data_IF_723940914986
#
_entry.id   IF_723940914986
#
_cell.length_a   1.000
_cell.length_b   1.000
_cell.length_c   1.000
_cell.angle_alpha   90.00
_cell.angle_beta   90.00
_cell.angle_gamma   90.00
#
_symmetry.space_group_name_H-M   'P 1'
#
loop_
_entity.id
_entity.type
_entity.pdbx_description
1 polymer ?
#
# COMPACT_ATOMS: atom_id res chain seq x y z
N UNK A 1 14.52 -6.67 -23.90
CA UNK A 1 14.50 -5.83 -23.84
C UNK A 1 13.10 -5.42 -24.15
N UNK A 2 12.31 -3.81 -23.26
CA UNK A 2 10.93 -4.03 -23.88
C UNK A 2 10.87 -2.77 -24.50
N UNK A 3 10.35 -2.68 -25.76
CA UNK A 3 10.31 -1.53 -26.32
C UNK A 3 9.74 -0.61 -25.87
N UNK A 4 10.21 0.53 -25.73
CA UNK A 4 9.43 1.78 -25.29
C UNK A 4 8.78 2.39 -26.58
N UNK A 5 7.34 2.10 -26.59
CA UNK A 5 6.58 2.80 -27.59
C UNK A 5 6.32 4.42 -27.19
N UNK A 6 6.90 5.14 -29.21
CA UNK A 6 7.18 6.10 -28.76
C UNK A 6 5.86 7.31 -28.39
N UNK A 7 4.92 7.13 -27.88
CA UNK A 7 3.99 7.76 -27.42
C UNK A 7 3.83 7.26 -26.18
N UNK A 8 3.82 7.55 -25.15
CA UNK A 8 3.42 6.98 -23.70
C UNK A 8 2.26 6.63 -23.41
N UNK A 9 1.88 5.63 -22.79
CA UNK A 9 0.51 4.71 -22.62
C UNK A 9 -0.02 5.96 -21.62
N UNK A 10 -1.19 7.29 -21.91
CA UNK A 10 -1.35 8.15 -21.06
C UNK A 10 -2.25 7.34 -20.26
N UNK A 11 -2.76 6.37 -20.83
CA UNK A 11 -4.35 6.41 -20.86
C UNK A 11 -4.23 4.90 -19.67
N UNK A 12 -2.60 4.42 -19.24
CA UNK A 12 -2.41 3.59 -18.40
C UNK A 12 -2.62 3.74 -16.70
N UNK A 13 -3.23 3.12 -16.28
CA UNK A 13 -3.20 3.01 -14.26
C UNK A 13 -1.81 3.88 -14.18
N UNK A 14 -1.50 5.01 -13.37
CA UNK A 14 -0.52 5.59 -13.09
C UNK A 14 -0.52 4.61 -11.59
N UNK A 15 1.35 4.53 -11.25
CA UNK A 15 1.71 3.77 -10.15
C UNK A 15 1.18 4.76 -9.12
N UNK A 16 0.27 4.68 -8.03
CA UNK A 16 0.27 5.51 -7.13
C UNK A 16 1.36 5.81 -6.13
N UNK A 17 3.02 5.14 -5.99
CA UNK A 17 3.99 5.49 -5.26
C UNK A 17 4.06 6.76 -6.47
N UNK A 18 4.72 6.97 -7.82
CA UNK A 18 4.80 7.85 -8.33
C UNK A 18 3.99 9.56 -7.93
N UNK A 19 2.37 8.95 -8.40
CA UNK A 19 1.67 9.94 -7.57
C UNK A 19 2.17 10.95 -6.47
N UNK A 20 2.15 10.03 -4.96
CA UNK A 20 2.57 10.45 -3.91
C UNK A 20 3.71 11.65 -3.87
N UNK A 21 5.11 10.37 -4.57
CA UNK A 21 6.49 11.21 -4.80
C UNK A 21 6.37 12.29 -5.44
N UNK A 22 5.67 12.83 -6.51
CA UNK A 22 5.30 14.00 -6.83
C UNK A 22 4.55 14.67 -6.02
N UNK A 23 3.77 14.78 -4.87
CA UNK A 23 3.13 15.71 -4.41
C UNK A 23 4.00 15.85 -2.99
N UNK A 24 4.41 14.79 -2.70
CA UNK A 24 5.65 15.03 -1.59
C UNK A 24 7.00 15.69 -2.32
N UNK A 25 7.17 15.85 -3.05
CA UNK A 25 8.30 16.35 -3.96
C UNK A 25 7.85 17.84 -3.85
N UNK A 26 6.99 17.91 -4.26
CA UNK A 26 6.50 19.67 -4.71
C UNK A 26 6.02 20.22 -2.94
N UNK A 27 5.91 19.51 -1.98
CA UNK A 27 5.73 20.27 -0.99
C UNK A 27 7.04 20.29 0.21
N UNK A 28 8.08 19.58 -0.11
CA UNK A 28 9.58 19.33 0.30
C UNK A 28 10.40 20.60 -0.01
N UNK A 29 10.63 21.88 1.00
CA UNK A 29 11.47 22.30 0.76
C UNK A 29 12.98 22.05 0.87
N UNK A 30 13.34 22.58 -0.44
CA UNK A 30 14.77 22.42 -0.77
C UNK A 30 15.89 22.98 0.29
N UNK A 31 16.88 22.20 0.83
CA UNK A 31 17.44 22.92 2.04
C UNK A 31 18.96 22.87 1.41
N UNK A 32 20.13 23.33 1.83
CA UNK A 32 21.43 23.18 1.90
C UNK A 32 22.10 21.91 1.34
N UNK A 33 21.15 21.12 2.02
CA UNK A 33 21.90 19.70 2.05
C UNK A 33 21.06 18.78 0.88
N UNK A 34 21.10 18.93 -0.18
CA UNK A 34 20.17 17.83 -1.36
C UNK A 34 20.32 16.44 -0.69
N UNK A 35 21.82 15.82 -0.02
CA UNK A 35 21.58 14.77 0.08
C UNK A 35 21.07 13.75 1.18
N UNK A 36 20.77 15.25 2.52
CA UNK A 36 19.83 14.97 3.51
C UNK A 36 18.40 14.86 2.81
N UNK A 37 18.26 15.90 1.82
CA UNK A 37 16.25 16.37 1.66
C UNK A 37 16.01 14.83 0.92
N UNK A 38 16.94 14.00 0.52
CA UNK A 38 16.45 12.75 -0.85
C UNK A 38 16.42 11.97 0.48
N UNK A 39 17.38 11.45 1.59
CA UNK A 39 17.34 10.56 2.38
C UNK A 39 15.90 10.92 3.21
N UNK A 40 15.60 11.83 3.79
CA UNK A 40 14.30 12.18 4.32
C UNK A 40 12.94 11.99 3.07
N UNK A 41 12.91 12.64 1.70
CA UNK A 41 12.22 12.04 0.87
C UNK A 41 12.27 10.41 0.54
N UNK A 42 13.03 9.64 1.14
CA UNK A 42 13.04 8.32 0.40
C UNK A 42 12.60 7.80 1.67
N UNK A 43 12.86 8.21 3.14
CA UNK A 43 12.20 7.78 4.70
C UNK A 43 10.41 8.25 4.49
N UNK A 44 10.08 9.18 3.76
CA UNK A 44 8.58 9.99 3.66
C UNK A 44 8.10 8.13 2.95
N UNK A 45 8.36 8.25 1.52
CA UNK A 45 8.05 6.93 1.00
C UNK A 45 8.02 5.59 1.35
N UNK A 46 9.20 5.42 2.32
CA UNK A 46 9.12 3.99 3.32
C UNK A 46 10.29 2.82 2.12
N UNK A 47 11.14 4.36 1.11
CA UNK A 47 11.80 2.99 -0.14
C UNK A 47 13.28 3.24 0.20
N UNK A 48 13.31 3.68 1.52
CA UNK A 48 15.33 3.77 2.50
C UNK A 48 15.60 2.50 2.65
N UNK A 49 16.71 2.32 3.34
CA UNK A 49 16.86 0.30 3.54
C UNK A 49 16.31 0.21 4.52
N UNK A 50 15.83 1.20 5.88
CA UNK A 50 14.83 0.60 6.67
C UNK A 50 13.44 0.49 6.46
N UNK A 51 12.94 1.31 5.60
CA UNK A 51 11.54 1.25 5.32
C UNK A 51 11.32 0.32 4.35
N UNK A 52 12.15 -0.29 3.30
CA UNK A 52 12.57 -1.46 2.84
C UNK A 52 12.29 -2.83 3.42
N UNK A 53 13.42 -2.55 4.18
CA UNK A 53 13.38 -3.70 5.49
C UNK A 53 11.74 -4.05 6.33
N UNK A 54 11.49 -3.06 6.68
CA UNK A 54 10.10 -2.86 7.57
C UNK A 54 8.48 -3.19 6.61
N UNK A 55 9.04 -2.85 4.55
CA UNK A 55 8.40 -3.48 3.81
C UNK A 55 8.46 -4.90 3.70
N UNK A 56 9.06 -5.91 3.68
CA UNK A 56 9.12 -7.56 4.22
C UNK A 56 8.12 -7.99 4.78
N UNK A 57 6.93 -7.74 4.77
CA UNK A 57 6.10 -8.18 5.71
C UNK A 57 5.90 -9.71 5.22
N UNK A 58 5.80 -10.80 6.09
CA UNK A 58 5.77 -12.07 6.23
C UNK A 58 4.29 -12.78 6.29
N UNK A 59 4.03 -14.24 6.07
CA UNK A 59 3.04 -14.73 5.83
C UNK A 59 2.45 -14.57 7.38
N UNK A 60 1.39 -14.80 7.75
CA UNK A 60 0.96 -14.98 9.27
C UNK A 60 1.37 -16.96 8.83
N UNK A 61 1.91 -17.39 10.21
CA UNK A 61 1.53 -18.84 10.31
C UNK A 61 0.21 -19.58 10.12
N UNK A 62 -0.48 -20.43 9.59
CA UNK A 62 -1.25 -20.83 9.29
C UNK A 62 -2.14 -21.60 10.51
N UNK A 63 -1.31 -21.84 11.84
CA UNK A 63 -1.55 -21.72 13.21
C UNK A 63 -2.09 -20.43 14.07
N UNK A 64 -1.24 -19.21 13.73
CA UNK A 64 -1.64 -18.26 14.61
C UNK A 64 -3.03 -17.67 13.79
N UNK A 65 -3.58 -18.11 12.30
CA UNK A 65 -4.47 -17.62 12.19
C UNK A 65 -5.79 -18.88 12.66
N UNK A 66 -5.76 -19.61 13.03
CA UNK A 66 -6.39 -20.91 13.59
C UNK A 66 -6.97 -20.57 14.96
N UNK A 67 -5.61 -19.85 15.79
CA UNK A 67 -5.70 -19.58 17.47
C UNK A 67 -6.22 -18.55 17.53
N UNK A 68 -6.62 -17.30 16.42
CA UNK A 68 -7.47 -16.09 15.99
C UNK A 68 -8.96 -16.57 15.57
N UNK A 69 -9.14 -17.26 14.99
CA UNK A 69 -10.61 -17.89 14.33
C UNK A 69 -11.48 -18.28 15.38
N UNK A 70 -12.93 -17.33 15.61
CA UNK A 70 -14.01 -18.04 16.09
C UNK A 70 -14.04 -19.76 16.20
N UNK A 71 -14.62 -20.21 17.25
CA UNK A 71 -14.80 -21.54 17.24
C UNK A 71 -15.27 -22.63 16.22
N UNK A 72 -16.15 -21.40 15.29
CA UNK A 72 -17.02 -21.95 14.20
C UNK A 72 -16.26 -22.48 12.99
N UNK A 73 -15.35 -21.38 12.53
CA UNK A 73 -14.33 -21.14 11.67
C UNK A 73 -13.32 -22.48 11.75
N UNK A 74 -12.74 -22.38 13.49
CA UNK A 74 -11.74 -23.14 13.49
C UNK A 74 -12.12 -24.82 13.14
N UNK A 75 -13.49 -25.21 13.93
CA UNK A 75 -14.00 -26.56 13.57
C UNK A 75 -14.17 -26.89 12.03
N UNK A 76 -14.52 -25.99 11.53
CA UNK A 76 -15.17 -26.25 9.80
C UNK A 76 -13.75 -26.16 8.93
N UNK A 77 -12.79 -25.49 9.11
CA UNK A 77 -11.96 -25.08 8.46
C UNK A 77 -10.56 -25.64 8.23
N UNK A 78 -10.31 -25.12 10.08
CA UNK A 78 -8.43 -26.06 10.27
C UNK A 78 -9.04 -27.09 10.57
N UNK A 79 -7.48 -27.98 10.50
CA UNK A 79 -7.29 -29.47 11.61
C UNK A 79 -5.81 -29.21 12.41
N UNK A 80 -5.13 -29.96 13.25
CA UNK A 80 -4.60 -29.93 14.34
C UNK A 80 -3.33 -29.39 13.67
N UNK A 81 -2.57 -29.72 12.07
CA UNK A 81 -1.41 -28.58 11.29
C UNK A 81 -1.48 -27.90 10.19
N UNK A 82 -2.78 -27.29 10.43
CA UNK A 82 -2.88 -26.39 9.06
C UNK A 82 -4.98 -26.45 8.69
N UNK A 83 -5.05 -26.39 7.38
CA UNK A 83 -5.94 -26.22 6.80
C UNK A 83 -6.61 -27.52 6.93
N UNK A 84 -7.81 -27.93 6.66
CA UNK A 84 -8.67 -29.42 6.83
C UNK A 84 -8.49 -29.33 4.86
N UNK A 85 -8.35 -30.36 4.63
CA UNK A 85 -7.98 -31.22 2.97
C UNK A 85 -9.34 -30.74 2.13
N UNK A 86 -8.70 -30.52 1.03
CA UNK A 86 -9.98 -30.32 -0.01
C UNK A 86 -10.41 -28.51 -0.17
N UNK A 87 -9.84 -28.05 0.81
CA UNK A 87 -10.08 -26.91 0.53
C UNK A 87 -8.88 -25.70 -0.58
N UNK A 88 -9.85 -25.40 -1.52
CA UNK A 88 -9.04 -24.25 -2.39
C UNK A 88 -8.54 -23.40 -1.87
N UNK A 89 -7.46 -22.79 -2.62
CA UNK A 89 -6.72 -21.55 -2.26
C UNK A 89 -7.64 -20.06 -2.20
N UNK A 90 -8.89 -19.87 -2.98
CA UNK A 90 -9.74 -19.00 -2.89
C UNK A 90 -10.59 -19.18 -1.53
N UNK A 91 -10.69 -20.54 -1.24
CA UNK A 91 -11.47 -20.66 0.30
C UNK A 91 -10.78 -20.03 1.13
N UNK A 92 -9.39 -20.87 1.15
CA UNK A 92 -8.49 -20.21 1.93
C UNK A 92 -8.66 -18.53 2.13
N UNK A 93 -8.32 -17.62 1.04
CA UNK A 93 -8.38 -16.10 1.52
C UNK A 93 -9.55 -15.75 1.88
N UNK A 94 -10.89 -16.24 1.53
CA UNK A 94 -12.00 -16.06 1.84
C UNK A 94 -12.21 -16.05 3.75
N UNK A 95 -11.81 -16.92 4.01
CA UNK A 95 -11.71 -17.36 5.73
C UNK A 95 -10.80 -17.15 6.09
N UNK A 96 -9.87 -16.64 5.62
CA UNK A 96 -8.72 -15.38 6.12
C UNK A 96 -9.09 -14.79 6.23
N UNK A 97 -10.20 -14.14 5.22
CA UNK A 97 -10.73 -12.82 5.17
C UNK A 97 -11.91 -12.40 6.62
N UNK A 98 -12.33 -13.29 6.52
CA UNK A 98 -13.38 -13.57 7.27
C UNK A 98 -13.27 -13.43 8.59
N UNK A 99 -11.53 -14.21 9.19
CA UNK A 99 -10.95 -13.71 10.44
C UNK A 99 -10.73 -12.62 11.16
N UNK A 100 -10.18 -12.16 9.57
CA UNK A 100 -9.33 -10.81 10.06
C UNK A 100 -11.02 -9.83 10.53
N UNK A 101 -11.68 -9.96 10.00
CA UNK A 101 -12.99 -9.16 9.86
C UNK A 101 -13.84 -8.66 11.39
N UNK A 102 -13.51 -9.97 11.45
CA UNK A 102 -14.12 -10.59 12.94
C UNK A 102 -13.37 -9.95 14.48
N UNK A 103 -12.04 -9.94 13.83
CA UNK A 103 -11.19 -9.74 15.11
C UNK A 103 -11.27 -8.45 15.13
N UNK A 104 -10.86 -7.67 16.41
CA UNK A 104 -11.21 -6.31 16.92
C UNK A 104 -9.45 -5.86 16.78
N UNK A 105 -9.78 -4.63 16.52
CA UNK A 105 -8.20 -3.96 16.06
C UNK A 105 -6.96 -4.31 16.86
N UNK A 106 -6.79 -4.57 18.24
CA UNK A 106 -6.05 -4.97 18.95
C UNK A 106 -5.43 -6.07 18.63
N UNK A 107 -6.68 -7.30 18.64
CA UNK A 107 -6.65 -8.52 18.28
C UNK A 107 -5.78 -8.58 16.55
N UNK A 108 -5.99 -7.59 15.77
CA UNK A 108 -5.68 -7.74 14.78
C UNK A 108 -3.92 -7.86 14.38
N UNK A 109 -3.58 -6.64 15.38
CA UNK A 109 -2.45 -6.04 15.81
C UNK A 109 -1.44 -7.19 15.86
N UNK A 110 -1.99 -7.50 17.08
CA UNK A 110 -1.40 -9.01 17.56
C UNK A 110 -1.39 -10.32 16.68
N UNK A 111 -2.08 -10.44 16.06
CA UNK A 111 -2.18 -11.50 14.82
C UNK A 111 -0.92 -11.08 13.37
N UNK A 112 -1.01 -10.10 13.07
CA UNK A 112 0.28 -8.98 12.52
C UNK A 112 1.51 -9.49 12.80
N UNK A 113 1.78 -8.96 14.43
CA UNK A 113 2.96 -9.38 14.98
C UNK A 113 3.62 -10.59 14.92
N UNK A 114 2.75 -11.92 14.41
CA UNK A 114 3.41 -13.00 14.66
C UNK A 114 3.65 -13.33 12.76
N UNK A 115 3.85 -12.39 12.29
CA UNK A 115 3.82 -12.84 10.72
C UNK A 115 5.97 -13.22 10.54
N UNK A 116 6.46 -13.68 9.95
CA UNK A 116 7.07 -14.32 10.05
C UNK A 116 7.75 -13.95 8.15
N UNK A 117 9.10 -12.81 8.61
CA UNK A 117 9.37 -12.95 7.46
C UNK A 117 9.79 -13.54 6.45
N UNK A 118 10.46 -13.35 4.87
CA UNK A 118 10.63 -14.40 4.10
C UNK A 118 12.09 -14.69 4.51
N UNK A 119 12.85 -13.46 4.75
CA UNK A 119 14.39 -13.71 5.37
C UNK A 119 14.42 -13.02 6.81
N UNK A 120 14.68 -13.73 7.72
CA UNK A 120 14.73 -13.76 8.69
C UNK A 120 15.77 -13.19 9.35
N UNK A 121 17.11 -12.87 8.73
CA UNK A 121 18.17 -11.51 9.57
C UNK A 121 18.37 -10.46 8.33
N UNK A 122 18.26 -8.83 9.20
CA UNK A 122 18.74 -8.03 8.19
C UNK A 122 20.05 -8.21 7.57
N UNK A 123 21.05 -8.26 8.26
CA UNK A 123 22.20 -8.80 7.36
C UNK A 123 22.46 -9.17 5.92
N UNK A 124 21.41 -10.56 6.01
CA UNK A 124 21.18 -11.24 4.75
C UNK A 124 20.65 -10.51 3.71
N UNK A 125 19.66 -9.65 3.94
CA UNK A 125 18.64 -8.83 3.13
C UNK A 125 19.06 -7.77 2.65
N UNK A 126 20.27 -7.12 3.85
CA UNK A 126 20.83 -5.96 2.73
C UNK A 126 21.90 -6.52 1.82
N UNK A 127 22.12 -8.02 1.96
CA UNK A 127 23.31 -8.03 0.90
C UNK A 127 22.72 -8.02 -0.46
N UNK A 128 21.38 -8.47 -0.72
CA UNK A 128 20.44 -8.72 -1.88
C UNK A 128 20.69 -6.97 -2.51
N UNK A 129 21.00 -7.75 -3.69
CA UNK A 129 20.44 -6.70 -4.93
C UNK A 129 18.87 -5.94 -4.72
N UNK A 130 19.14 -4.81 -4.75
CA UNK A 130 17.95 -3.91 -4.58
C UNK A 130 16.31 -4.57 -4.83
N UNK A 131 16.61 -5.26 -6.28
CA UNK A 131 15.60 -5.39 -7.19
C UNK A 131 15.24 -6.94 -6.41
N UNK A 132 15.87 -7.98 -6.01
CA UNK A 132 15.51 -9.05 -5.13
C UNK A 132 14.85 -8.37 -4.07
N UNK A 133 15.55 -7.54 -3.12
CA UNK A 133 14.84 -7.21 -1.86
C UNK A 133 13.21 -7.22 -2.22
N UNK A 134 12.89 -5.85 -3.33
CA UNK A 134 11.33 -5.63 -3.56
C UNK A 134 10.52 -6.94 -3.83
N UNK A 135 11.56 -7.84 -4.43
CA UNK A 135 10.29 -9.19 -4.80
C UNK A 135 9.85 -9.77 -3.47
N UNK A 136 10.63 -9.24 -2.31
CA UNK A 136 9.60 -10.13 -0.88
C UNK A 136 8.78 -9.01 -0.12
N UNK A 137 9.22 -7.87 -0.45
CA UNK A 137 8.35 -6.55 -0.01
C UNK A 137 7.20 -6.10 -0.39
N UNK A 138 5.79 -5.70 0.16
CA UNK A 138 5.36 -4.77 -0.36
C UNK A 138 5.43 -3.54 -0.58
N UNK A 139 4.05 -3.44 -1.73
CA UNK A 139 4.66 -1.76 -2.31
C UNK A 139 4.74 -1.12 -1.55
N UNK A 140 5.18 0.16 -1.10
CA UNK A 140 5.37 1.69 -0.59
C UNK A 140 3.68 2.22 -0.26
N UNK A 141 2.95 2.29 -1.43
CA UNK A 141 1.45 2.48 -0.80
C UNK A 141 0.41 1.45 -0.30
N UNK A 142 1.45 0.27 -0.29
CA UNK A 142 0.38 -0.35 0.79
C UNK A 142 0.79 -0.93 2.01
N UNK A 143 1.85 -0.07 2.54
CA UNK A 143 1.86 0.34 4.14
C UNK A 143 1.61 1.61 4.83
N UNK A 144 1.48 1.33 5.77
CA UNK A 144 0.55 3.09 6.33
C UNK A 144 1.74 3.68 6.68
N UNK A 145 2.82 3.68 6.55
CA UNK A 145 3.70 4.87 6.10
C UNK A 145 5.36 4.44 6.76
N UNK A 146 6.30 5.55 7.12
CA UNK A 146 7.43 5.49 8.02
C UNK A 146 7.15 5.07 9.23
N UNK A 147 8.24 4.17 10.12
CA UNK A 147 8.48 3.97 11.37
C UNK A 147 8.55 5.02 12.28
N UNK A 148 8.03 5.29 13.40
CA UNK A 148 7.90 6.00 15.03
C UNK A 148 9.84 6.49 14.85
N UNK A 149 10.83 5.84 14.11
CA UNK A 149 12.15 6.41 14.55
C UNK A 149 12.24 7.15 13.18
N UNK A 150 11.36 6.43 12.20
CA UNK A 150 11.89 7.68 10.73
C UNK A 150 10.93 8.60 11.14
N UNK A 151 9.98 8.93 11.52
CA UNK A 151 9.16 10.00 11.85
C UNK A 151 9.94 11.20 12.75
N UNK A 152 10.18 10.40 13.89
CA UNK A 152 11.47 11.64 14.35
C UNK A 152 12.11 12.15 13.37
N UNK A 153 13.23 11.43 12.81
CA UNK A 153 14.10 11.87 11.49
C UNK A 153 13.83 13.22 10.61
N UNK A 154 12.69 12.73 10.06
CA UNK A 154 11.72 13.49 9.31
C UNK A 154 11.21 14.91 9.66
N UNK A 155 10.54 14.49 11.10
CA UNK A 155 10.00 15.84 11.61
C UNK A 155 11.64 16.61 12.06
N UNK A 156 12.66 16.54 12.68
CA UNK A 156 13.62 17.28 12.75
C UNK A 156 13.72 17.95 11.40
N UNK A 157 14.40 17.11 10.29
CA UNK A 157 14.94 18.09 9.34
C UNK A 157 13.91 18.79 8.78
N UNK A 158 12.77 18.53 7.82
CA UNK A 158 11.11 19.28 7.64
C UNK A 158 10.89 20.12 8.86
N UNK A 159 10.92 20.47 10.28
CA UNK A 159 10.69 20.95 11.79
C UNK A 159 8.90 20.74 11.43
N UNK A 160 8.58 20.00 11.44
CA UNK A 160 7.16 19.26 11.20
C UNK A 160 6.86 18.28 13.41
N UNK A 161 5.86 17.96 13.06
CA UNK A 161 5.92 17.21 14.57
C UNK A 161 4.52 16.01 13.62
N UNK A 162 4.70 15.86 12.65
CA UNK A 162 3.12 15.03 12.33
C UNK A 162 3.78 13.36 12.31
N UNK A 163 2.52 12.20 13.05
CA UNK A 163 2.91 11.36 13.33
C UNK A 163 2.25 10.29 11.78
N UNK A 164 2.43 11.05 10.68
CA UNK A 164 1.40 10.43 9.77
C UNK A 164 1.23 11.32 8.41
N UNK A 165 1.27 10.52 7.09
CA UNK A 165 0.77 11.41 5.63
C UNK A 165 0.49 12.46 5.34
N UNK A 166 -0.44 11.79 5.97
CA UNK A 166 -1.92 12.94 6.42
C UNK A 166 -1.24 14.83 6.78
N UNK A 167 -0.75 14.32 8.23
CA UNK A 167 -0.63 15.62 8.54
C UNK A 167 0.51 16.13 8.59
N UNK A 168 1.37 15.09 7.68
CA UNK A 168 2.81 15.93 7.22
C UNK A 168 2.24 16.96 6.01
N UNK A 169 1.36 16.58 4.96
CA UNK A 169 0.94 17.35 3.98
C UNK A 169 -0.21 18.59 4.46
N UNK A 170 -0.45 18.56 5.41
CA UNK A 170 -1.05 19.19 6.28
C UNK A 170 -0.17 20.42 6.37
N UNK A 171 0.93 20.01 7.22
CA UNK A 171 1.28 20.47 7.62
C UNK A 171 2.63 21.80 6.80
N UNK A 172 3.49 20.69 6.15
CA UNK A 172 3.88 21.31 5.02
C UNK A 172 3.17 22.09 3.96
N UNK A 173 1.67 21.65 3.90
CA UNK A 173 0.37 22.74 2.47
C UNK A 173 0.83 23.88 3.28
N UNK A 174 0.07 23.70 4.93
CA UNK A 174 0.31 25.28 5.23
C UNK A 174 1.18 26.44 5.42
N UNK A 175 2.20 25.82 5.68
CA UNK A 175 3.81 26.36 5.10
C UNK A 175 3.69 27.06 4.52
N UNK A 176 3.23 26.22 2.64
CA UNK A 176 3.70 27.07 1.61
C UNK A 176 2.20 27.80 0.94
N UNK A 177 1.44 27.21 1.30
CA UNK A 177 0.22 27.65 0.73
C UNK A 177 -1.04 28.37 1.72
N UNK A 178 -0.59 28.27 2.88
CA UNK A 178 -1.58 28.62 3.76
C UNK A 178 -2.67 28.16 4.40
N UNK A 179 -2.83 26.73 3.13
CA UNK A 179 -4.55 25.66 4.02
C UNK A 179 -3.79 24.14 3.25
N UNK A 180 -4.47 23.43 3.38
CA UNK A 180 -4.33 21.96 3.21
C UNK A 180 -3.84 21.93 1.65
N UNK A 181 -3.13 21.03 0.93
CA UNK A 181 -2.98 21.03 -0.70
C UNK A 181 -4.16 20.78 -1.30
N UNK A 182 -4.62 21.45 -2.63
CA UNK A 182 -5.69 21.38 -3.44
C UNK A 182 -5.26 20.87 -4.90
N UNK A 183 -5.63 19.25 -5.11
CA UNK A 183 -5.02 18.64 -6.25
C UNK A 183 -6.37 18.78 -7.27
N UNK A 184 -6.36 18.78 -8.52
CA UNK A 184 -6.94 18.68 -9.66
C UNK A 184 -6.02 17.65 -10.60
N UNK A 185 -7.39 17.36 -11.06
CA UNK A 185 -7.14 16.09 -12.31
C UNK A 185 -7.87 16.16 -13.41
N UNK A 186 -7.71 16.84 -14.41
CA UNK A 186 -9.03 16.96 -15.42
C UNK A 186 -9.32 15.83 -16.37
N UNK A 187 -7.80 14.86 -16.09
CA UNK A 187 -8.15 13.61 -16.95
C UNK A 187 -7.92 12.41 -15.93
N UNK A 188 -8.79 11.79 -15.19
CA UNK A 188 -8.32 11.50 -13.88
C UNK A 188 -8.36 10.19 -14.59
N UNK A 189 -9.24 9.28 -15.44
CA UNK A 189 -9.47 8.19 -15.61
C UNK A 189 -9.62 7.04 -14.91
N UNK A 190 -8.93 6.34 -14.18
CA UNK A 190 -9.31 5.27 -13.23
C UNK A 190 -9.14 5.81 -11.80
N UNK A 191 -8.69 7.21 -11.76
CA UNK A 191 -8.79 8.15 -10.22
C UNK A 191 -7.56 7.86 -9.40
N UNK A 192 -6.29 7.30 -10.29
CA UNK A 192 -5.15 7.07 -9.51
C UNK A 192 -4.64 8.47 -9.06
N UNK A 193 -4.81 9.53 -9.83
CA UNK A 193 -4.02 10.82 -8.92
C UNK A 193 -4.80 11.07 -8.01
N UNK A 194 -6.12 11.58 -7.97
CA UNK A 194 -7.36 11.98 -6.76
C UNK A 194 -7.35 11.60 -5.99
N UNK A 195 -7.30 9.98 -6.04
CA UNK A 195 -7.45 8.61 -5.05
C UNK A 195 -6.09 8.59 -4.11
N UNK A 196 -4.72 9.17 -4.57
CA UNK A 196 -3.71 8.76 -3.71
C UNK A 196 -3.11 10.05 -3.15
N UNK A 197 -3.63 11.35 -4.04
CA UNK A 197 -4.14 12.82 -3.16
C UNK A 197 -5.10 12.56 -1.93
N UNK A 198 -5.99 12.50 -1.90
CA UNK A 198 -7.18 11.92 -0.95
C UNK A 198 -6.44 11.36 0.11
N UNK A 199 -5.31 10.20 -0.51
CA UNK A 199 -4.81 9.12 0.67
C UNK A 199 -3.81 9.81 1.63
N UNK A 200 -3.61 10.65 1.27
CA UNK A 200 -2.31 11.52 1.45
C UNK A 200 -2.53 12.94 2.53
N UNK A 201 -4.13 13.39 2.43
CA UNK A 201 -5.07 14.46 2.98
C UNK A 201 -4.82 15.36 2.13
N UNK A 202 -4.76 15.35 1.00
CA UNK A 202 -5.08 16.89 0.12
C UNK A 202 -6.55 16.62 -0.45
N UNK A 203 -6.99 17.77 -0.44
CA UNK A 203 -7.98 18.19 -0.70
C UNK A 203 -8.06 17.73 -2.68
N UNK A 204 -8.68 16.60 -3.33
CA UNK A 204 -8.58 16.12 -4.58
C UNK A 204 -10.18 16.81 -5.25
N UNK A 205 -9.55 17.21 -6.66
CA UNK A 205 -10.82 17.24 -7.40
C UNK A 205 -10.15 16.35 -8.74
N UNK A 206 -11.66 15.75 -9.07
CA UNK A 206 -11.60 15.03 -10.51
C UNK A 206 -12.29 15.23 -11.17
N UNK A 207 -12.03 15.14 -12.59
CA UNK A 207 -13.15 15.46 -13.69
C UNK A 207 -12.25 14.81 -15.06
N UNK A 208 -13.33 14.16 -15.70
CA UNK A 208 -13.16 12.89 -16.70
C UNK A 208 -13.69 13.48 -18.14
N UNK A 209 -13.11 13.38 -19.47
CA UNK A 209 -14.43 13.94 -20.20
C UNK A 209 -15.19 12.64 -20.77
N UNK A 210 -14.37 11.70 -20.88
CA UNK A 210 -15.07 9.98 -20.63
C UNK A 210 -16.05 9.68 -20.26
N UNK A 211 -17.53 9.67 -20.62
CA UNK A 211 -18.61 9.46 -20.03
C UNK A 211 -18.96 8.20 -18.65
N UNK A 212 -17.75 6.74 -19.57
CA UNK A 212 -17.28 5.98 -19.00
C UNK A 212 -16.74 5.93 -17.78
N UNK A 213 -15.84 6.45 -17.69
CA UNK A 213 -14.73 7.28 -16.53
C UNK A 213 -15.43 7.34 -15.11
N UNK A 214 -16.65 8.48 -15.08
CA UNK A 214 -17.73 8.62 -13.73
C UNK A 214 -17.63 7.35 -13.11
N UNK A 215 -18.65 6.15 -14.40
CA UNK A 215 -18.92 5.07 -13.80
C UNK A 215 -17.76 4.21 -13.12
N UNK A 216 -16.76 4.07 -13.37
CA UNK A 216 -15.50 3.79 -12.55
C UNK A 216 -15.46 3.92 -11.24
N UNK A 217 -15.20 5.46 -11.29
CA UNK A 217 -14.57 6.04 -9.90
C UNK A 217 -16.18 6.33 -9.19
N UNK A 218 -17.16 6.51 -9.09
CA UNK A 218 -18.33 5.85 -8.77
C UNK A 218 -18.67 4.65 -7.83
N UNK A 219 -18.22 3.37 -9.15
CA UNK A 219 -17.98 2.05 -8.49
C UNK A 219 -17.05 1.81 -7.71
N UNK A 220 -15.83 2.38 -7.68
CA UNK A 220 -15.30 2.20 -6.27
C UNK A 220 -15.37 3.39 -4.89
N UNK A 221 -16.42 4.21 -5.53
CA UNK A 221 -17.14 5.10 -4.38
C UNK A 221 -18.01 4.77 -3.39
N UNK A 222 -18.58 3.85 -4.09
CA UNK A 222 -20.14 3.10 -3.69
C UNK A 222 -19.46 1.72 -3.02
N UNK A 223 -18.83 1.05 -3.64
CA UNK A 223 -17.94 -0.53 -3.23
C UNK A 223 -17.53 -0.51 -1.96
N UNK A 224 -16.99 0.92 -1.55
CA UNK A 224 -16.60 1.33 0.19
C UNK A 224 -17.48 1.25 0.87
N UNK A 225 -18.54 1.97 0.04
CA UNK A 225 -20.17 2.23 1.05
C UNK A 225 -20.81 0.85 1.61
N UNK A 226 -21.06 0.28 0.39
CA UNK A 226 -22.08 -0.90 0.17
C UNK A 226 -21.41 -2.04 0.83
N UNK A 227 -19.68 -2.14 0.17
CA UNK A 227 -19.57 -3.80 0.81
C UNK A 227 -17.53 -4.05 1.30
N UNK A 228 -17.80 -2.47 2.37
CA UNK A 228 -16.60 -2.66 3.45
C UNK A 228 -15.73 -2.81 2.99
N UNK A 229 -15.31 -2.64 1.52
CA UNK A 229 -13.78 -3.20 0.80
C UNK A 229 -12.87 -2.72 1.69
N UNK A 230 -12.08 -3.24 2.50
CA UNK A 230 -10.76 -2.95 3.40
C UNK A 230 -9.65 -3.71 2.63
N UNK A 231 -8.90 -3.14 2.03
CA UNK A 231 -7.94 -4.10 1.26
C UNK A 231 -7.41 -5.10 2.36
N UNK A 232 -7.94 -6.35 2.10
CA UNK A 232 -7.17 -7.62 2.56
C UNK A 232 -5.52 -7.64 2.75
N UNK A 233 -4.79 -7.63 3.22
CA UNK A 233 -3.62 -7.60 3.15
C UNK A 233 -2.52 -8.93 2.62
N UNK A 234 -3.69 -9.99 2.54
CA UNK A 234 -3.43 -10.93 1.57
C UNK A 234 -2.89 -10.71 0.30
N UNK A 235 -1.47 -10.57 -0.25
CA UNK A 235 -0.69 -10.31 -1.04
C UNK A 235 -0.22 -11.47 -1.47
N UNK A 236 -1.09 -12.54 -2.12
CA UNK A 236 -0.50 -13.47 -2.91
C UNK A 236 -1.12 -13.34 -4.97
N UNK A 237 -0.37 -12.60 -5.28
CA UNK A 237 -0.48 -12.30 -6.73
C UNK A 237 0.12 -13.77 -7.81
N UNK A 238 -1.32 -14.79 -8.08
CA UNK A 238 -1.64 -15.10 -9.20
C UNK A 238 -0.76 -14.99 -11.03
N UNK A 239 -0.29 -15.18 -10.94
CA UNK A 239 0.17 -15.52 -12.41
C UNK A 239 -0.72 -16.06 -13.38
N UNK A 240 -1.62 -14.77 -13.74
CA UNK A 240 -2.62 -15.86 -14.12
C UNK A 240 -2.20 -15.86 -16.05
N UNK A 241 -2.19 -16.89 -16.34
CA UNK A 241 -2.12 -16.89 -17.82
C UNK A 241 -3.12 -17.49 -18.45
N UNK A 242 -3.45 -16.10 -19.53
CA UNK A 242 -4.71 -16.07 -20.28
C UNK A 242 -3.92 -16.84 -21.73
N UNK A 243 -5.00 -18.07 -21.67
CA UNK A 243 -4.93 -18.75 -23.07
C UNK A 243 -6.63 -18.11 -24.05
N UNK A 244 -6.20 -17.88 -24.87
CA UNK A 244 -7.19 -17.42 -25.67
C UNK A 244 -7.92 -18.54 -26.28
N UNK A 245 -8.80 -19.07 -25.91
CA UNK A 245 -9.48 -20.01 -26.58
C UNK A 245 -10.10 -19.13 -28.04
N UNK A 246 -9.41 -19.15 -28.67
CA UNK A 246 -9.90 -19.07 -30.33
C UNK A 246 -11.19 -19.97 -30.60
N UNK A 247 -12.38 -19.19 -30.82
CA UNK A 247 -13.89 -20.37 -31.63
C UNK A 247 -12.97 -20.42 -33.32
N UNK A 248 -13.00 -21.79 -33.16
CA UNK A 248 -12.68 -22.11 -34.63
C UNK A 248 -14.58 -22.41 -34.96
#
# INVERSE_FOLDING_TARGET
>A
GQTLTGLGKWWGRKPLILVRACIIGMLMPASDNPKKDREIFLKILTMDDDGTWQRQKGEIPVKAWREAAPSEIQDKFFGARGFLRGISDEEKEFVLAEIWESLSDEQRARLDEQRRRPISSRSSFDTLPYIERLGVCERPENVIGPSPAAWQDINEHLRTSAASLPELVEQLGHRFFGHAPHIGDAFCGGGSIPFEAARIGCKSHASDLNPVAPATIWGFLIGKWIVGWRPCPLTKRRKGHWRARGRS
#
